data_IF_845802218488
#
_entry.id   IF_845802218488
#
_cell.length_a   1.000
_cell.length_b   1.000
_cell.length_c   1.000
_cell.angle_alpha   90.00
_cell.angle_beta   90.00
_cell.angle_gamma   90.00
#
_symmetry.space_group_name_H-M   'P 1'
#
loop_
_entity.id
_entity.type
_entity.pdbx_description
1 polymer ?
#
# COMPACT_ATOMS: atom_id res chain seq x y z
N UNK A 1 -2.27 -7.75 24.76
CA UNK A 1 -3.57 -7.45 23.87
C UNK A 1 -3.48 -8.46 22.56
N UNK A 2 -4.32 -10.05 22.09
CA UNK A 2 -4.02 -10.41 21.39
C UNK A 2 -5.25 -10.40 19.91
N UNK A 3 -6.33 -9.63 20.58
CA UNK A 3 -7.61 -9.93 19.70
C UNK A 3 -8.06 -8.13 18.77
N UNK A 4 -7.11 -7.20 18.99
CA UNK A 4 -7.14 -5.95 18.29
C UNK A 4 -6.85 -6.36 16.75
N UNK A 5 -8.10 -5.59 16.23
CA UNK A 5 -8.57 -5.57 14.62
C UNK A 5 -8.33 -4.60 14.19
N UNK A 6 -8.40 -3.35 14.69
CA UNK A 6 -8.06 -1.78 13.86
C UNK A 6 -7.28 -1.43 14.62
N UNK A 7 -5.96 -0.82 14.21
CA UNK A 7 -5.22 0.09 14.89
C UNK A 7 -5.06 1.16 13.79
N UNK A 8 -5.21 2.38 14.14
CA UNK A 8 -5.34 3.92 13.81
C UNK A 8 -4.33 4.29 14.45
N UNK A 9 -3.45 5.26 13.82
CA UNK A 9 -2.31 6.18 14.44
C UNK A 9 -2.11 7.48 13.16
N UNK A 10 -2.56 8.63 13.41
CA UNK A 10 -3.00 9.68 13.03
C UNK A 10 -1.63 10.52 13.46
N UNK A 11 -0.92 10.84 12.63
CA UNK A 11 0.29 11.70 12.86
C UNK A 11 0.43 13.37 12.63
N UNK A 12 -0.73 13.75 13.28
CA UNK A 12 -1.38 15.27 12.80
C UNK A 12 -0.02 16.42 12.77
N UNK A 13 1.15 16.03 12.92
CA UNK A 13 2.22 16.98 13.29
C UNK A 13 3.31 17.18 11.84
N UNK A 14 2.65 17.68 10.96
CA UNK A 14 3.09 17.57 9.50
C UNK A 14 4.32 18.97 9.43
N UNK A 15 5.32 18.84 10.51
CA UNK A 15 6.49 19.46 10.08
C UNK A 15 7.87 19.08 11.20
N UNK A 16 7.82 17.97 11.92
CA UNK A 16 9.22 17.68 12.70
C UNK A 16 9.72 16.09 12.55
N UNK A 17 9.14 15.47 11.94
CA UNK A 17 9.73 13.80 12.38
C UNK A 17 10.96 12.83 10.93
N UNK A 18 12.23 13.85 11.84
CA UNK A 18 13.19 13.02 10.95
C UNK A 18 13.65 12.18 12.16
N UNK A 19 13.03 12.11 13.31
CA UNK A 19 13.84 11.09 14.00
C UNK A 19 12.49 10.33 15.20
N UNK A 20 11.61 9.92 14.58
CA UNK A 20 10.86 8.88 15.20
C UNK A 20 11.29 7.58 14.83
N UNK A 21 12.19 7.21 15.10
CA UNK A 21 12.58 5.72 14.39
C UNK A 21 11.64 4.68 15.69
N UNK A 22 10.65 3.85 15.01
CA UNK A 22 10.14 2.71 15.73
C UNK A 22 11.51 2.08 16.59
N UNK A 23 11.05 1.37 17.37
CA UNK A 23 12.29 0.43 18.30
C UNK A 23 12.67 -0.52 17.54
N UNK A 24 13.74 -1.20 17.33
CA UNK A 24 14.60 -1.87 16.46
C UNK A 24 13.55 -3.09 16.36
N UNK A 25 12.89 -3.89 17.58
CA UNK A 25 11.94 -5.05 18.00
C UNK A 25 10.79 -4.67 18.21
N UNK A 26 10.46 -3.24 17.37
CA UNK A 26 8.74 -3.07 17.33
C UNK A 26 8.22 -4.53 16.86
N UNK A 27 7.28 -4.56 17.35
CA UNK A 27 6.25 -5.34 16.80
C UNK A 27 4.64 -4.88 16.73
N UNK A 28 3.84 -5.38 16.18
CA UNK A 28 2.64 -5.05 15.86
C UNK A 28 1.94 -5.71 16.81
N UNK A 29 0.90 -4.96 17.59
CA UNK A 29 0.29 -5.20 18.42
C UNK A 29 -0.48 -6.70 18.56
N UNK A 30 -0.69 -7.13 17.65
CA UNK A 30 -1.77 -8.12 17.14
C UNK A 30 -1.59 -9.08 15.62
N UNK A 31 -1.82 -9.82 15.79
CA UNK A 31 -1.75 -10.59 14.40
C UNK A 31 -3.10 -10.83 13.73
N UNK A 32 -3.93 -10.10 14.42
CA UNK A 32 -5.82 -10.20 14.35
C UNK A 32 -6.44 -8.90 13.42
N UNK A 33 -5.44 -7.93 13.28
CA UNK A 33 -5.41 -6.75 12.87
C UNK A 33 -6.31 -7.22 11.11
N UNK A 34 -7.23 -6.29 10.81
CA UNK A 34 -8.08 -6.57 9.58
C UNK A 34 -7.98 -4.86 9.21
N UNK A 35 -7.89 -4.09 10.25
CA UNK A 35 -7.77 -2.26 9.86
C UNK A 35 -6.41 -1.81 10.34
N UNK A 36 -5.39 -1.52 9.37
CA UNK A 36 -4.34 -0.58 9.92
C UNK A 36 -4.42 0.99 8.97
N UNK A 37 -4.01 1.59 9.55
CA UNK A 37 -3.99 2.66 9.32
C UNK A 37 -2.89 4.01 10.38
N UNK A 38 -1.88 4.07 9.27
CA UNK A 38 -0.80 4.98 10.25
C UNK A 38 -0.33 5.97 9.27
N UNK A 39 -0.51 7.05 9.57
CA UNK A 39 -0.61 8.34 8.50
C UNK A 39 1.04 8.82 8.91
N UNK A 40 1.91 8.67 8.12
CA UNK A 40 3.52 8.98 8.70
C UNK A 40 4.19 7.86 8.78
N UNK A 41 4.18 6.79 9.10
CA UNK A 41 4.86 5.54 8.70
C UNK A 41 6.23 5.54 8.99
N UNK A 42 6.65 5.47 10.04
CA UNK A 42 8.27 5.94 9.99
C UNK A 42 9.28 5.12 9.22
N UNK A 43 8.69 4.06 9.02
CA UNK A 43 9.82 2.64 8.51
C UNK A 43 9.76 2.72 6.89
N UNK A 44 10.86 2.14 5.78
CA UNK A 44 10.71 2.66 5.03
C UNK A 44 9.70 0.97 3.84
N UNK A 45 9.33 0.63 5.11
CA UNK A 45 8.92 -0.91 4.85
C UNK A 45 8.01 -1.35 5.60
N UNK A 46 7.11 -2.42 5.68
CA UNK A 46 6.42 -2.89 7.13
C UNK A 46 7.20 -4.24 7.21
N UNK A 47 7.99 -4.41 8.27
CA UNK A 47 8.33 -5.30 8.99
C UNK A 47 8.32 -6.52 8.83
N UNK A 48 9.24 -7.62 8.66
CA UNK A 48 9.13 -9.23 8.22
C UNK A 48 8.05 -10.10 8.95
N UNK A 49 8.38 -9.72 10.38
CA UNK A 49 7.48 -10.50 11.31
C UNK A 49 5.72 -9.79 10.98
N UNK A 50 5.32 -8.75 10.08
CA UNK A 50 3.89 -8.42 10.10
C UNK A 50 3.08 -8.89 9.69
N UNK A 51 2.18 -9.74 10.13
CA UNK A 51 1.17 -10.73 9.58
C UNK A 51 -0.28 -10.23 8.94
N UNK A 52 -0.13 -9.49 7.72
CA UNK A 52 -1.51 -9.23 7.14
C UNK A 52 -2.19 -10.40 6.56
N UNK A 53 -2.61 -11.82 7.09
CA UNK A 53 -3.18 -12.34 6.78
C UNK A 53 -4.88 -11.71 6.81
N UNK A 54 -4.99 -11.87 8.29
CA UNK A 54 -5.98 -10.76 8.42
C UNK A 54 -6.42 -9.51 7.72
N UNK A 55 -5.74 -8.98 7.37
CA UNK A 55 -5.62 -7.91 6.64
C UNK A 55 -6.59 -7.12 5.82
N UNK A 56 -7.92 -6.45 5.60
CA UNK A 56 -8.93 -5.78 4.82
C UNK A 56 -8.70 -4.43 4.29
N UNK A 57 -8.00 -3.55 4.69
CA UNK A 57 -7.54 -2.14 4.81
C UNK A 57 -6.06 -1.96 5.71
N UNK A 58 -5.50 -1.02 4.50
CA UNK A 58 -4.00 -1.20 4.72
C UNK A 58 -3.89 0.51 4.20
N UNK A 59 -3.93 1.79 4.87
CA UNK A 59 -3.47 2.96 5.02
C UNK A 59 -2.33 3.31 5.23
N UNK A 60 -1.13 3.38 4.50
CA UNK A 60 0.06 4.38 5.21
C UNK A 60 0.07 5.89 4.14
N UNK A 61 -0.47 6.53 4.48
CA UNK A 61 -0.57 7.87 3.76
C UNK A 61 0.41 8.61 4.98
N UNK A 62 1.20 8.81 3.61
CA UNK A 62 2.35 10.58 3.72
C UNK A 62 3.76 9.57 4.83
N UNK A 63 3.99 8.52 4.19
CA UNK A 63 4.97 7.99 4.93
C UNK A 63 5.97 7.55 3.80
N UNK A 64 7.17 7.29 4.85
CA UNK A 64 8.80 7.02 4.10
C UNK A 64 8.45 5.77 3.20
N UNK A 65 7.68 5.54 3.17
CA UNK A 65 7.43 3.71 2.35
C UNK A 65 8.12 3.74 1.41
N UNK A 66 9.27 2.70 0.76
CA UNK A 66 9.94 2.75 -0.74
C UNK A 66 9.13 1.72 -1.17
N UNK A 67 9.03 0.36 -0.25
CA UNK A 67 8.29 -0.94 -0.62
C UNK A 67 7.50 -1.24 0.62
N UNK A 68 5.82 -0.72 0.13
CA UNK A 68 5.35 -1.53 1.41
C UNK A 68 5.60 -2.70 1.94
N UNK A 69 5.82 -3.59 1.38
CA UNK A 69 6.20 -5.25 2.00
C UNK A 69 7.84 -5.35 1.52
N UNK A 70 8.55 -6.09 2.17
CA UNK A 70 9.72 -6.91 2.38
C UNK A 70 9.66 -7.98 1.81
N UNK A 71 10.03 -8.59 0.45
CA UNK A 71 10.54 -9.67 -0.04
C UNK A 71 8.98 -10.36 -1.47
N UNK A 72 9.38 -11.14 -1.55
CA UNK A 72 8.82 -12.01 -2.51
C UNK A 72 7.47 -12.59 -2.61
N UNK A 73 7.08 -12.85 -1.22
CA UNK A 73 5.84 -13.77 -0.61
C UNK A 73 4.97 -12.92 0.41
N UNK A 74 4.64 -12.24 -0.20
CA UNK A 74 3.58 -10.94 0.34
C UNK A 74 2.14 -11.89 0.39
N UNK A 75 1.48 -12.69 1.43
CA UNK A 75 0.23 -13.17 1.25
C UNK A 75 -0.93 -12.25 1.96
N UNK A 76 -1.07 -11.43 1.56
CA UNK A 76 -2.40 -10.68 1.93
C UNK A 76 -4.14 -10.81 1.04
N UNK A 77 -4.23 -11.91 1.78
CA UNK A 77 -5.65 -12.84 0.46
C UNK A 77 -6.51 -11.94 0.67
N UNK A 78 -7.16 -11.44 1.98
CA UNK A 78 -8.32 -10.68 2.38
C UNK A 78 -8.19 -9.33 2.06
N UNK A 79 -6.89 -8.62 1.83
CA UNK A 79 -6.72 -7.08 0.94
C UNK A 79 -7.56 -6.52 0.50
N UNK A 80 -8.30 -5.45 0.69
CA UNK A 80 -9.70 -4.72 -0.11
C UNK A 80 -8.99 -3.79 -0.62
N UNK A 81 -8.34 -2.67 -0.02
CA UNK A 81 -8.29 -1.63 0.52
C UNK A 81 -6.58 -1.21 0.71
N UNK A 82 -5.61 -0.75 -0.51
CA UNK A 82 -4.40 -0.42 -0.26
C UNK A 82 -4.20 1.56 -0.77
N UNK A 83 -3.94 2.11 0.78
CA UNK A 83 -3.87 3.29 0.37
C UNK A 83 -2.26 3.93 0.54
N UNK A 84 -1.42 4.23 -0.39
CA UNK A 84 -0.07 4.61 0.43
C UNK A 84 -0.11 6.26 -0.36
N UNK A 85 -1.13 7.24 -0.41
CA UNK A 85 -1.07 8.40 -1.14
C UNK A 85 -0.19 9.43 -0.63
N UNK A 86 0.72 10.37 -0.90
CA UNK A 86 2.02 11.04 -0.40
C UNK A 86 3.15 10.48 0.35
N UNK A 87 3.37 8.98 -0.12
CA UNK A 87 4.41 8.64 -0.38
C UNK A 87 5.30 9.12 -0.99
N UNK A 88 6.13 10.04 -0.77
CA UNK A 88 6.97 10.25 -2.11
C UNK A 88 7.98 9.21 -2.45
N UNK A 89 8.55 8.75 -1.49
CA UNK A 89 9.68 7.72 -1.59
C UNK A 89 9.21 6.46 -2.17
N UNK A 90 8.37 6.13 -2.42
CA UNK A 90 7.64 4.77 -3.03
C UNK A 90 8.27 4.92 -4.50
N UNK A 91 8.79 3.86 -4.65
CA UNK A 91 9.64 3.80 -5.91
C UNK A 91 8.87 2.61 -6.44
N UNK A 92 8.54 1.60 -5.77
CA UNK A 92 8.09 -0.41 -6.65
C UNK A 92 6.61 -0.46 -5.77
N UNK A 93 5.52 -0.81 -6.73
CA UNK A 93 4.28 -1.64 -5.98
C UNK A 93 4.92 -3.24 -5.94
N UNK A 94 3.98 -4.14 -5.44
CA UNK A 94 4.42 -5.37 -5.66
C UNK A 94 4.45 -5.95 -6.64
N UNK A 95 5.10 -6.82 -7.35
CA UNK A 95 5.27 -7.68 -8.82
C UNK A 95 4.18 -8.55 -8.34
N UNK A 96 3.75 -8.95 -7.51
CA UNK A 96 2.76 -9.95 -7.75
C UNK A 96 1.15 -9.38 -6.89
N UNK A 97 0.63 -8.00 -7.33
CA UNK A 97 -0.32 -7.74 -7.17
C UNK A 97 -1.88 -8.25 -7.58
N UNK A 98 -1.46 -8.72 -8.95
CA UNK A 98 -2.56 -9.85 -9.14
C UNK A 98 -2.73 -10.78 -8.19
N UNK A 99 -2.29 -11.54 -7.56
CA UNK A 99 -2.45 -12.19 -6.08
C UNK A 99 -3.68 -11.51 -5.65
N UNK A 100 -3.58 -10.16 -5.25
CA UNK A 100 -5.11 -9.67 -4.53
C UNK A 100 -6.72 -10.04 -4.96
N UNK A 101 -7.20 -10.94 -5.00
CA UNK A 101 -8.13 -11.06 -5.41
C UNK A 101 -9.23 -10.27 -4.96
N UNK A 102 -8.74 -10.00 -3.68
CA UNK A 102 -10.12 -9.03 -2.85
C UNK A 102 -9.88 -7.48 -3.17
N UNK A 103 -8.97 -7.37 -3.42
CA UNK A 103 -8.61 -6.03 -3.86
C UNK A 103 -9.03 -5.02 -4.64
N UNK A 104 -10.02 -3.49 -4.31
CA UNK A 104 -11.08 -3.19 -4.49
C UNK A 104 -10.82 -1.88 -4.65
N UNK A 105 -9.41 -1.44 -3.77
CA UNK A 105 -9.28 0.19 -4.10
C UNK A 105 -7.66 0.09 -4.36
N UNK A 106 -6.76 0.96 -4.97
CA UNK A 106 -5.70 0.87 -4.56
C UNK A 106 -5.03 2.43 -5.12
N UNK A 107 -4.76 3.49 -4.45
CA UNK A 107 -4.44 4.63 -4.61
C UNK A 107 -2.97 4.73 -4.24
N UNK A 108 -2.21 5.53 -4.96
CA UNK A 108 -0.87 5.41 -5.16
C UNK A 108 -0.76 7.29 -5.53
N UNK A 109 -1.49 8.06 -4.89
CA UNK A 109 -1.53 9.33 -5.10
C UNK A 109 -0.36 9.99 -5.00
N UNK A 110 0.44 11.16 -5.58
CA UNK A 110 1.53 11.37 -5.02
C UNK A 110 2.70 11.39 -4.64
N UNK A 111 2.23 9.38 -5.03
CA UNK A 111 3.78 8.84 -4.52
C UNK A 111 4.77 8.96 -6.32
N UNK A 112 5.33 10.22 -6.24
CA UNK A 112 6.04 11.22 -6.86
C UNK A 112 7.37 10.44 -7.57
N UNK A 113 7.86 9.30 -6.63
CA UNK A 113 9.14 8.60 -7.24
C UNK A 113 8.53 7.05 -7.39
N UNK A 114 7.45 6.71 -8.01
CA UNK A 114 6.62 5.54 -8.52
C UNK A 114 6.64 5.49 -9.92
N UNK A 115 8.12 5.49 -10.80
CA UNK A 115 8.05 5.41 -12.11
C UNK A 115 7.08 4.72 -13.06
N UNK A 116 7.03 3.23 -12.38
CA UNK A 116 6.20 1.91 -13.14
C UNK A 116 5.16 1.45 -12.32
N UNK A 117 3.92 1.43 -12.75
CA UNK A 117 3.47 0.36 -12.71
C UNK A 117 3.54 -1.29 -13.10
N UNK A 118 3.47 -2.39 -11.85
CA UNK A 118 3.53 -3.96 -12.21
C UNK A 118 2.97 -4.13 -13.46
N UNK A 119 4.17 -5.36 -14.05
CA UNK A 119 2.79 -6.29 -15.25
C UNK A 119 2.15 -7.25 -14.50
N UNK A 120 0.69 -7.24 -15.10
CA UNK A 120 -0.42 -8.05 -14.19
C UNK A 120 -0.29 -9.53 -14.90
N UNK A 121 0.23 -10.59 -14.53
CA UNK A 121 0.19 -11.48 -14.90
C UNK A 121 -1.33 -12.40 -14.68
N UNK A 122 -2.51 -11.73 -14.00
CA UNK A 122 -3.60 -12.63 -14.25
C UNK A 122 -4.72 -11.80 -14.15
N UNK A 123 -6.08 -11.73 -14.20
CA UNK A 123 -7.51 -11.32 -13.78
C UNK A 123 -7.37 -10.72 -12.16
N UNK A 124 -7.72 -9.49 -12.08
CA UNK A 124 -8.23 -9.05 -11.14
C UNK A 124 -9.70 -7.62 -11.13
N UNK A 125 -10.66 -8.98 -11.36
CA UNK A 125 -11.71 -8.44 -11.06
C UNK A 125 -12.90 -7.50 -10.57
N UNK A 126 -11.76 -7.79 -8.83
CA UNK A 126 -12.70 -6.80 -7.72
C UNK A 126 -12.18 -5.47 -7.77
N UNK A 127 -10.71 -4.82 -8.77
CA UNK A 127 -10.26 -4.01 -8.42
C UNK A 127 -11.26 -3.10 -9.28
N UNK A 128 -11.81 -2.09 -8.59
CA UNK A 128 -12.67 -1.08 -8.81
C UNK A 128 -11.84 0.34 -9.43
N UNK A 129 -11.32 1.07 -8.02
CA UNK A 129 -10.45 2.17 -8.44
C UNK A 129 -8.79 1.71 -8.22
N UNK A 130 -8.36 2.91 -9.32
CA UNK A 130 -7.23 2.66 -9.43
C UNK A 130 -6.52 4.62 -9.28
N UNK A 131 -5.66 4.66 -8.39
CA UNK A 131 -5.58 5.83 -8.60
C UNK A 131 -3.95 6.37 -8.64
N UNK A 132 -2.96 6.66 -9.73
CA UNK A 132 -1.79 6.83 -10.18
C UNK A 132 -1.23 8.24 -9.98
N UNK A 133 -2.91 9.28 -9.78
CA UNK A 133 -2.17 10.74 -10.05
C UNK A 133 -0.72 11.24 -9.44
N UNK A 134 -0.14 12.19 -10.01
CA UNK A 134 1.16 12.60 -9.16
C UNK A 134 2.28 11.68 -8.66
N UNK A 135 1.95 10.62 -9.83
CA UNK A 135 3.37 9.57 -9.69
C UNK A 135 4.12 9.97 -11.31
N UNK A 136 5.51 9.52 -11.17
CA UNK A 136 5.90 9.59 -12.54
C UNK A 136 5.99 8.37 -13.62
N UNK A 137 4.66 7.84 -13.21
CA UNK A 137 4.46 6.57 -14.21
C UNK A 137 3.53 6.95 -15.69
N UNK A 138 4.68 7.44 -16.66
CA UNK A 138 4.37 7.90 -17.59
C UNK A 138 3.75 6.96 -18.67
N UNK A 139 3.84 5.21 -18.19
CA UNK A 139 3.51 4.73 -19.47
C UNK A 139 3.09 3.33 -18.36
N UNK A 140 1.62 3.01 -18.98
CA UNK A 140 0.76 1.87 -18.17
C UNK A 140 0.99 0.43 -18.53
N UNK A 141 1.33 -0.52 -17.87
CA UNK A 141 2.09 -1.42 -18.88
C UNK A 141 0.36 -1.99 -19.55
N UNK A 142 1.04 -2.98 -20.67
CA UNK A 142 -0.45 -3.48 -21.53
C UNK A 142 -1.14 -4.57 -20.94
N UNK A 143 -0.55 -5.07 -20.38
CA UNK A 143 -1.29 -5.71 -19.05
C UNK A 143 -2.26 -5.46 -17.85
N UNK A 144 -2.45 -4.11 -17.92
CA UNK A 144 -3.52 -2.97 -17.39
C UNK A 144 -5.17 -3.72 -17.60
N UNK A 145 -5.12 -3.90 -19.63
CA UNK A 145 -6.56 -4.95 -19.86
C UNK A 145 -6.96 -6.05 -18.92
N UNK A 146 -6.10 -6.50 -17.90
CA UNK A 146 -6.56 -7.55 -16.86
C UNK A 146 -7.11 -6.99 -15.69
N UNK A 147 -7.25 -5.51 -15.63
CA UNK A 147 -8.02 -5.09 -14.60
C UNK A 147 -9.48 -4.83 -14.74
N UNK A 148 -10.06 -6.14 -15.29
CA UNK A 148 -11.26 -6.63 -15.76
C UNK A 148 -12.84 -5.43 -14.91
N UNK A 149 -12.29 -5.07 -13.60
CA UNK A 149 -13.31 -4.76 -12.64
C UNK A 149 -13.46 -3.12 -12.73
N UNK A 150 -11.80 -2.88 -13.46
CA UNK A 150 -11.69 -1.65 -13.13
C UNK A 150 -12.97 -0.82 -13.96
N UNK A 151 -13.53 0.37 -12.72
CA UNK A 151 -14.36 1.53 -12.91
C UNK A 151 -14.15 3.04 -12.68
N UNK A 152 -12.75 3.12 -12.62
CA UNK A 152 -12.40 4.25 -11.93
C UNK A 152 -10.80 4.50 -12.34
N UNK A 153 -10.07 5.12 -13.09
CA UNK A 153 -9.18 4.82 -13.48
C UNK A 153 -8.51 6.83 -13.27
N UNK A 154 -7.60 7.16 -12.63
CA UNK A 154 -6.89 8.18 -12.42
C UNK A 154 -5.54 8.50 -12.25
N UNK A 155 -4.84 9.73 -13.76
CA UNK A 155 -3.75 9.87 -14.00
C UNK A 155 -3.32 10.96 -13.58
N UNK A 156 -4.04 12.14 -13.16
CA UNK A 156 -3.81 13.39 -13.08
C UNK A 156 -2.42 14.20 -12.45
N UNK A 157 -1.56 14.78 -12.88
CA UNK A 157 -0.26 15.12 -12.87
C UNK A 157 1.22 13.99 -13.14
N UNK A 158 0.28 13.18 -14.32
CA UNK A 158 1.28 11.72 -14.66
C UNK A 158 2.28 12.21 -15.44
#
# INVERSE_FOLDING_TARGET
MHKLRLLKIHNLRRKLFLENHLPRDFEFPSYELRYLHWDGYPLESLPVNFHAKNLVELSLRDSNIKRAWRGNKVFVPNLEILTLEGCVSLELLPRRIYKWKHLQTLSCNGCSKLERFPEIKGNIRKLRVLDLSGTTTMDLPSSITHLNGLQTLLLEEC
#
